data_IF_002537847339
#
_entry.id   IF_002537847339
#
_cell.length_a   1.000
_cell.length_b   1.000
_cell.length_c   1.000
_cell.angle_alpha   90.00
_cell.angle_beta   90.00
_cell.angle_gamma   90.00
#
_symmetry.space_group_name_H-M   'P 1'
#
loop_
_entity.id
_entity.type
_entity.pdbx_description
1 polymer ?
#
# COMPACT_ATOMS: atom_id res chain seq x y z
N UNK A 1 7.43 7.98 -2.25
CA UNK A 1 5.84 7.49 -2.62
C UNK A 1 5.70 6.72 -4.36
N UNK A 2 5.39 4.95 -4.37
CA UNK A 2 5.23 4.73 -5.49
C UNK A 2 3.87 5.01 -6.29
N UNK A 3 3.67 5.83 -7.74
CA UNK A 3 3.12 5.24 -8.00
C UNK A 3 2.40 3.87 -8.70
N UNK A 4 1.59 3.16 -7.77
CA UNK A 4 0.88 2.05 -8.08
C UNK A 4 0.06 1.84 -9.03
N UNK A 5 -1.21 2.36 -8.69
CA UNK A 5 -2.64 2.41 -8.77
C UNK A 5 -2.69 3.00 -10.49
N UNK A 6 -3.54 2.27 -11.02
CA UNK A 6 -3.85 2.40 -12.63
C UNK A 6 -4.58 4.39 -12.52
N UNK A 7 -4.24 5.02 -13.41
CA UNK A 7 -4.94 6.38 -13.32
C UNK A 7 -6.44 6.50 -13.07
N UNK A 8 -7.09 5.67 -13.48
CA UNK A 8 -8.10 5.14 -13.69
C UNK A 8 -9.35 4.35 -12.61
N UNK A 9 -8.19 3.92 -11.64
CA UNK A 9 -8.37 3.88 -10.36
C UNK A 9 -8.71 4.74 -9.23
N UNK A 10 -9.49 5.06 -8.36
CA UNK A 10 -9.08 6.36 -7.80
C UNK A 10 -8.14 6.55 -6.24
N UNK A 11 -7.42 5.11 -6.17
CA UNK A 11 -6.21 4.97 -5.43
C UNK A 11 -5.38 5.45 -6.14
N UNK A 12 -5.35 5.91 -7.11
CA UNK A 12 -4.17 6.76 -8.21
C UNK A 12 -3.92 8.57 -7.15
N UNK A 13 -5.19 8.73 -6.81
CA UNK A 13 -5.04 9.99 -6.21
C UNK A 13 -4.63 10.11 -4.54
N UNK A 14 -4.95 8.96 -4.13
CA UNK A 14 -4.47 8.71 -2.89
C UNK A 14 -2.65 8.80 -3.02
N UNK A 15 -2.30 8.12 -4.33
CA UNK A 15 -0.39 8.24 -4.62
C UNK A 15 -0.09 9.59 -4.73
N UNK A 16 -0.48 10.52 -5.84
CA UNK A 16 -0.16 11.81 -6.15
C UNK A 16 -0.94 12.50 -5.09
N UNK A 17 -1.77 12.49 -4.19
CA UNK A 17 -1.66 13.28 -3.02
C UNK A 17 -0.87 13.27 -1.81
N UNK A 18 -0.56 12.04 -1.49
CA UNK A 18 0.32 11.86 -0.25
C UNK A 18 1.80 12.51 -0.62
N UNK A 19 1.90 12.03 -1.80
CA UNK A 19 3.67 12.41 -2.49
C UNK A 19 3.55 13.99 -2.40
N UNK A 20 2.75 14.92 -3.16
CA UNK A 20 3.05 15.94 -3.39
C UNK A 20 2.23 17.29 -2.65
N UNK A 21 1.38 16.64 -1.90
CA UNK A 21 0.82 17.47 -0.49
C UNK A 21 2.04 17.14 0.88
N UNK A 22 2.81 16.22 0.69
CA UNK A 22 3.70 16.13 2.06
C UNK A 22 5.37 16.12 1.90
N UNK A 23 5.70 16.59 0.67
CA UNK A 23 6.65 17.19 -0.29
C UNK A 23 7.62 15.93 -0.57
N UNK A 24 6.75 14.41 -0.69
CA UNK A 24 7.87 13.62 -0.77
C UNK A 24 7.39 13.14 -2.61
N UNK A 25 8.61 12.37 -3.15
CA UNK A 25 8.80 12.01 -3.95
C UNK A 25 7.93 11.15 -4.73
N UNK A 26 7.23 11.42 -6.23
CA UNK A 26 6.93 10.29 -6.39
C UNK A 26 6.89 9.78 -7.48
N UNK A 27 7.48 8.36 -7.83
CA UNK A 27 7.91 7.15 -8.47
C UNK A 27 6.76 6.55 -9.46
N UNK A 28 7.16 6.74 -10.61
CA UNK A 28 6.19 6.67 -11.24
C UNK A 28 7.17 5.78 -12.52
N UNK A 29 6.50 4.53 -12.69
CA UNK A 29 6.88 3.62 -13.36
C UNK A 29 5.98 2.88 -14.61
N UNK A 30 6.37 2.27 -15.47
CA UNK A 30 6.00 1.69 -16.56
C UNK A 30 4.64 0.13 -16.30
N UNK A 31 3.77 -0.03 -16.78
CA UNK A 31 2.96 -1.04 -16.40
C UNK A 31 3.61 -2.26 -16.37
N UNK A 32 4.47 -2.60 -16.91
CA UNK A 32 5.38 -3.87 -17.13
C UNK A 32 6.28 -3.54 -15.73
N UNK A 33 6.96 -2.68 -15.42
CA UNK A 33 7.63 -2.68 -13.84
C UNK A 33 6.79 -2.52 -12.70
N UNK A 34 5.74 -1.94 -12.90
CA UNK A 34 4.38 -2.57 -12.31
C UNK A 34 3.79 -3.81 -11.50
N UNK A 35 4.31 -4.33 -12.51
CA UNK A 35 4.27 -6.17 -12.33
C UNK A 35 4.27 -6.92 -11.04
N UNK A 36 3.70 -7.05 -10.14
CA UNK A 36 3.95 -7.71 -9.07
C UNK A 36 4.94 -8.99 -9.14
N UNK A 37 5.94 -9.00 -8.68
CA UNK A 37 6.89 -9.92 -8.58
C UNK A 37 8.48 -9.29 -8.82
N UNK A 38 9.68 -9.70 -9.74
CA UNK A 38 10.51 -9.54 -9.58
C UNK A 38 10.64 -8.35 -10.51
N UNK A 39 9.88 -7.75 -11.01
CA UNK A 39 10.05 -6.35 -11.88
C UNK A 39 9.45 -5.30 -10.78
N UNK A 40 8.45 -5.28 -10.08
CA UNK A 40 8.08 -4.42 -8.90
C UNK A 40 8.88 -4.32 -7.86
N UNK A 41 10.00 -5.22 -7.25
CA UNK A 41 10.92 -5.54 -6.45
C UNK A 41 11.73 -5.11 -6.80
N UNK A 42 12.53 -4.65 -8.05
CA UNK A 42 13.27 -3.68 -8.55
C UNK A 42 12.84 -2.05 -8.54
N UNK A 43 11.96 -1.58 -8.87
CA UNK A 43 11.57 -0.49 -8.80
C UNK A 43 11.44 -0.32 -7.45
N UNK A 44 11.13 -0.54 -6.55
CA UNK A 44 10.97 -0.71 -4.80
C UNK A 44 12.17 -0.46 -4.50
N UNK A 45 13.22 -1.26 -5.07
CA UNK A 45 14.53 -1.25 -4.15
C UNK A 45 15.51 0.07 -5.09
N UNK A 46 15.48 0.41 -6.04
CA UNK A 46 16.17 0.62 -7.12
C UNK A 46 15.56 2.41 -7.16
N UNK A 47 14.29 2.89 -6.66
CA UNK A 47 14.21 4.15 -6.43
C UNK A 47 13.92 4.66 -4.79
N UNK A 48 13.98 3.62 -4.33
CA UNK A 48 14.53 3.72 -2.67
C UNK A 48 13.14 3.82 -1.84
N UNK A 49 12.24 3.05 -3.08
CA UNK A 49 10.39 3.08 -2.21
C UNK A 49 10.24 3.28 -0.73
N UNK A 50 9.92 4.55 0.11
CA UNK A 50 9.57 4.21 1.51
C UNK A 50 7.98 3.87 2.07
N UNK A 51 7.19 4.06 0.86
CA UNK A 51 5.57 4.14 0.40
C UNK A 51 5.09 3.66 -0.82
N UNK A 52 4.15 2.90 -0.40
CA UNK A 52 3.36 2.24 -1.76
C UNK A 52 1.63 1.48 -0.93
N UNK A 53 1.00 1.91 -1.57
CA UNK A 53 -0.78 1.33 -1.40
C UNK A 53 -0.36 -0.02 -2.82
N UNK A 54 -1.42 -1.36 -2.29
CA UNK A 54 -1.48 -2.12 -3.12
C UNK A 54 -2.44 -3.27 -2.71
N UNK A 55 -2.76 -3.86 -3.23
CA UNK A 55 -3.93 -4.93 -3.12
C UNK A 55 -3.49 -6.31 -2.52
N UNK A 56 -3.95 -6.62 -1.76
CA UNK A 56 -3.23 -7.71 -0.93
C UNK A 56 -3.19 -8.69 -1.87
N UNK A 57 -3.49 -9.08 -3.02
CA UNK A 57 -3.27 -9.98 -4.18
C UNK A 57 -1.66 -10.16 -4.55
N UNK A 58 -1.35 -8.60 -4.24
CA UNK A 58 0.06 -8.49 -4.64
C UNK A 58 0.87 -8.97 -3.99
N UNK A 59 0.89 -9.07 -2.72
CA UNK A 59 2.07 -9.00 -1.87
C UNK A 59 2.40 -10.73 -1.82
N UNK A 60 1.76 -11.60 -1.87
CA UNK A 60 2.42 -13.12 -1.90
C UNK A 60 3.28 -13.18 -3.26
N UNK A 61 3.20 -12.06 -4.55
CA UNK A 61 4.42 -12.32 -5.34
C UNK A 61 5.68 -11.54 -5.23
N UNK A 62 5.69 -10.86 -3.77
CA UNK A 62 6.97 -10.27 -3.50
C UNK A 62 7.41 -10.92 -2.41
N UNK A 63 8.48 -11.00 -2.43
CA UNK A 63 9.55 -11.24 -1.37
C UNK A 63 10.08 -10.43 -0.35
N UNK A 64 9.73 -10.27 1.14
CA UNK A 64 9.25 -9.23 1.91
C UNK A 64 10.99 -8.93 2.34
N UNK A 65 11.54 -9.93 2.18
CA UNK A 65 12.84 -10.10 2.66
C UNK A 65 13.83 -9.15 1.52
N UNK A 66 13.21 -8.84 0.51
CA UNK A 66 14.15 -8.10 -0.71
C UNK A 66 13.86 -6.92 -0.64
N UNK A 67 12.28 -6.35 -0.48
CA UNK A 67 12.31 -5.18 -0.03
C UNK A 67 12.52 -3.99 0.66
N UNK A 68 12.80 -3.09 0.51
CA UNK A 68 13.45 -1.73 1.83
C UNK A 68 12.67 -2.32 2.99
N UNK A 69 13.16 -2.24 4.27
CA UNK A 69 12.59 -2.71 5.46
C UNK A 69 11.77 -1.34 6.04
N UNK A 70 12.44 0.24 5.69
CA UNK A 70 11.56 1.41 5.89
C UNK A 70 10.38 1.33 4.89
N UNK A 71 10.05 0.72 3.94
CA UNK A 71 8.94 0.78 3.27
C UNK A 71 7.49 0.63 4.17
N UNK A 72 6.78 1.59 4.64
CA UNK A 72 5.51 1.25 4.49
C UNK A 72 4.42 0.92 3.59
N UNK A 73 3.93 0.10 3.77
CA UNK A 73 2.83 -0.98 2.80
C UNK A 73 1.46 -0.72 3.39
N UNK A 74 0.56 -0.05 2.40
CA UNK A 74 -0.92 0.29 2.96
C UNK A 74 -1.66 -1.19 1.69
N UNK A 75 -2.29 -1.64 2.16
CA UNK A 75 -3.43 -2.51 1.71
C UNK A 75 -4.56 -2.08 1.53
N UNK A 76 -5.22 -2.50 0.66
CA UNK A 76 -6.60 -1.67 -0.08
C UNK A 76 -7.42 -2.40 -0.70
N UNK A 77 -8.44 -1.59 -1.24
CA UNK A 77 -9.31 -2.70 -2.52
C UNK A 77 -9.82 -4.29 -2.37
N UNK A 78 -9.01 -5.26 -1.41
CA UNK A 78 -9.23 -6.37 -1.08
C UNK A 78 -9.49 -6.68 0.65
N UNK A 79 -10.50 -7.74 0.76
CA UNK A 79 -9.90 -8.26 1.68
C UNK A 79 -8.71 -8.73 2.29
N UNK A 80 -7.94 -8.29 3.30
CA UNK A 80 -6.37 -9.15 3.37
C UNK A 80 -6.41 -10.17 4.80
N UNK A 81 -5.68 -11.12 4.31
CA UNK A 81 -5.76 -12.04 4.90
C UNK A 81 -4.77 -12.16 6.40
N UNK A 82 -4.68 -12.88 7.22
CA UNK A 82 -3.54 -13.40 8.17
C UNK A 82 -2.16 -13.62 8.08
N UNK A 83 -2.26 -14.53 6.83
CA UNK A 83 -0.66 -14.64 6.25
C UNK A 83 0.11 -13.91 5.70
N UNK A 84 -0.78 -12.55 5.25
CA UNK A 84 0.05 -11.63 4.59
C UNK A 84 0.21 -10.55 5.35
N UNK A 85 -0.74 -9.95 6.48
CA UNK A 85 -0.58 -9.31 7.71
C UNK A 85 0.79 -9.42 8.38
N UNK A 86 0.68 -11.85 8.65
CA UNK A 86 1.56 -11.59 9.46
C UNK A 86 2.85 -11.38 9.14
N UNK A 87 3.35 -11.71 7.57
CA UNK A 87 4.56 -11.81 6.51
C UNK A 87 4.73 -10.04 6.49
N UNK A 88 3.90 -9.41 6.52
CA UNK A 88 4.46 -8.02 5.80
C UNK A 88 4.29 -6.96 7.37
N UNK A 89 3.86 -7.01 8.61
CA UNK A 89 4.02 -6.25 9.62
C UNK A 89 5.26 -6.43 10.06
N UNK A 90 5.90 -7.50 9.98
CA UNK A 90 7.28 -7.79 11.18
C UNK A 90 8.11 -6.95 10.27
N UNK A 91 9.01 -5.37 11.25
CA UNK A 91 9.34 -4.94 11.23
C UNK A 91 9.61 -3.60 10.28
N UNK A 92 8.44 -3.23 10.08
CA UNK A 92 7.77 -2.26 9.34
C UNK A 92 6.59 -1.89 9.09
N UNK A 93 6.20 -0.84 9.02
CA UNK A 93 4.68 -0.31 9.12
C UNK A 93 4.05 -1.03 8.29
N UNK A 94 2.73 -1.21 8.50
CA UNK A 94 1.55 -2.41 7.43
C UNK A 94 -0.07 -1.44 7.99
N UNK A 95 -0.22 -1.47 7.42
CA UNK A 95 -1.81 -0.47 7.60
C UNK A 95 -3.21 -1.24 6.19
N UNK A 96 -3.98 -1.31 7.12
CA UNK A 96 -5.39 -1.51 5.84
C UNK A 96 -6.28 -0.54 5.98
N UNK A 97 -6.32 -0.04 5.05
CA UNK A 97 -7.29 0.89 4.51
C UNK A 97 -8.66 0.33 3.39
N UNK A 98 -9.57 1.35 4.03
CA UNK A 98 -10.76 0.46 3.19
C UNK A 98 -12.08 1.77 2.93
N UNK A 99 -12.51 2.04 1.74
CA UNK A 99 -13.57 2.94 1.43
C UNK A 99 -13.81 2.75 0.02
N UNK A 100 -15.02 3.15 -0.70
CA UNK A 100 -14.94 2.62 -1.93
C UNK A 100 -14.98 4.38 -2.59
N UNK A 101 -15.19 4.22 -4.01
CA UNK A 101 -14.72 4.99 -4.70
C UNK A 101 -15.65 6.41 -4.74
N UNK A 102 -16.71 6.29 -3.93
CA UNK A 102 -18.26 7.02 -3.96
C UNK A 102 -17.76 7.89 -2.36
N UNK A 103 -16.71 7.47 -1.55
CA UNK A 103 -16.37 7.96 -0.33
C UNK A 103 -14.72 8.75 -0.29
N UNK A 104 -14.45 8.91 -1.58
CA UNK A 104 -13.05 9.33 -1.88
C UNK A 104 -11.91 8.66 -1.55
N UNK A 105 -11.79 7.47 -1.57
CA UNK A 105 -10.57 6.36 -1.67
C UNK A 105 -10.23 5.64 -0.65
N UNK A 106 -10.37 6.28 0.25
CA UNK A 106 -10.86 5.74 1.86
C UNK A 106 -11.12 6.30 2.93
N UNK A 107 -12.39 5.60 3.69
CA UNK A 107 -13.10 6.24 4.74
C UNK A 107 -12.54 5.69 6.30
N UNK A 108 -12.07 4.68 6.08
CA UNK A 108 -11.36 3.82 7.48
C UNK A 108 -10.04 3.71 7.40
N UNK A 109 -9.26 3.55 8.37
CA UNK A 109 -8.04 3.10 8.16
C UNK A 109 -7.32 2.21 9.17
N UNK A 110 -7.31 1.17 9.78
CA UNK A 110 -6.67 -0.08 10.87
C UNK A 110 -5.51 0.85 11.46
N UNK A 111 -5.25 0.66 12.70
CA UNK A 111 -3.82 0.86 13.56
C UNK A 111 -2.76 -0.31 12.76
N UNK A 112 -1.35 0.12 12.71
CA UNK A 112 -0.68 -0.52 12.24
C UNK A 112 -0.67 -2.30 13.13
N UNK A 113 -0.62 -3.34 11.73
CA UNK A 113 -0.98 -4.16 11.77
C UNK A 113 0.06 -4.98 12.58
N UNK A 114 -0.35 -6.11 13.37
CA UNK A 114 0.81 -6.68 14.09
C UNK A 114 0.70 -8.08 14.38
N UNK A 115 1.43 -9.26 13.66
CA UNK A 115 1.08 -10.26 13.60
C UNK A 115 0.02 -10.99 12.34
N UNK A 116 0.15 -11.94 12.66
CA UNK A 116 -1.07 -12.82 11.95
C UNK A 116 -2.40 -12.96 11.91
N UNK A 117 -3.29 -11.90 11.74
CA UNK A 117 -4.31 -11.66 12.55
C UNK A 117 -5.62 -11.30 10.86
N UNK A 118 -6.26 -11.44 11.13
CA UNK A 118 -7.68 -10.53 10.14
C UNK A 118 -7.47 -9.41 10.46
N UNK A 119 -7.34 -8.51 9.13
CA UNK A 119 -6.77 -7.25 9.19
C UNK A 119 -8.45 -6.64 9.62
N UNK A 120 -8.68 -5.46 10.47
CA UNK A 120 -9.96 -5.10 10.53
C UNK A 120 -10.18 -3.76 9.66
N UNK A 121 -10.71 -3.09 9.19
CA UNK A 121 -11.37 -1.82 8.43
C UNK A 121 -10.93 -0.40 9.53
N UNK A 122 -10.76 -0.82 10.07
CA UNK A 122 -10.50 0.18 11.45
C UNK A 122 -11.30 0.92 11.60
N UNK A 123 -10.74 2.23 12.04
CA UNK A 123 -11.96 3.74 12.35
C UNK A 123 -12.15 4.61 11.37
N UNK A 124 -12.84 5.35 11.40
CA UNK A 124 -13.06 6.26 10.13
C UNK A 124 -11.75 7.57 10.00
N UNK A 125 -11.51 8.10 9.20
CA UNK A 125 -10.26 8.71 9.06
C UNK A 125 -11.07 10.07 9.97
N UNK A 126 -10.07 11.57 9.66
CA UNK A 126 -10.91 12.75 9.73
C UNK A 126 -12.08 13.11 9.10
N UNK A 127 -13.09 13.74 9.83
CA UNK A 127 -14.29 14.64 9.53
C UNK A 127 -15.04 13.36 8.49
N UNK A 128 -15.06 11.60 8.84
CA UNK A 128 -15.71 10.69 8.36
C UNK A 128 -16.24 10.08 9.89
N UNK A 129 -17.45 9.62 9.50
CA UNK A 129 -18.26 8.66 10.86
C UNK A 129 -18.53 7.58 10.52
#
# INVERSE_FOLDING_TARGET
MLQFASPSFDAASWDWSLALLSGAALVVAGVEELAPGEALMRVLCDAGVTYCMVPPSALPLLDVARVPASLTVVVGGEACGPDAAGRWSVGRRMVNAYGPTESTVCATLSEPLSGAVVPPIGRPIDNVR
#
